data_IF_600417252564
#
_entry.id   IF_600417252564
#
_cell.length_a   1.000
_cell.length_b   1.000
_cell.length_c   1.000
_cell.angle_alpha   90.00
_cell.angle_beta   90.00
_cell.angle_gamma   90.00
#
_symmetry.space_group_name_H-M   'P 1'
#
loop_
_entity.id
_entity.type
_entity.pdbx_description
1 polymer ?
#
# COMPACT_ATOMS: atom_id res chain seq x y z
N UNK A 1 4.05 -3.77 5.70
CA UNK A 1 3.19 -5.03 5.27
C UNK A 1 1.80 -4.76 6.22
N UNK A 2 0.88 -4.56 5.32
CA UNK A 2 -0.27 -4.34 6.59
C UNK A 2 -1.39 -5.21 6.21
N UNK A 3 -0.95 -6.13 4.73
CA UNK A 3 -2.26 -6.70 4.17
C UNK A 3 -1.93 -8.63 4.64
N UNK A 4 -0.27 -9.01 4.41
CA UNK A 4 0.37 -10.13 4.10
C UNK A 4 -0.29 -10.99 5.57
N UNK A 5 -1.26 -10.77 6.42
CA UNK A 5 -1.21 -12.26 7.38
C UNK A 5 -3.41 -12.01 7.36
N UNK A 6 -3.58 -11.21 5.93
CA UNK A 6 -5.01 -10.92 6.09
C UNK A 6 -5.54 -12.02 4.67
N UNK A 7 -6.51 -12.57 4.82
CA UNK A 7 -7.17 -13.15 3.30
C UNK A 7 -7.71 -11.86 2.47
N UNK A 8 -7.66 -12.03 1.07
CA UNK A 8 -7.94 -11.55 -0.12
C UNK A 8 -9.36 -10.20 0.10
N UNK A 9 -10.10 -11.21 1.02
CA UNK A 9 -11.12 -9.88 1.36
C UNK A 9 -11.30 -8.98 2.32
N UNK A 10 -10.69 -9.54 3.28
CA UNK A 10 -10.10 -8.89 4.14
C UNK A 10 -8.78 -7.42 4.09
N UNK A 11 -8.09 -8.03 3.35
CA UNK A 11 -7.28 -7.10 2.94
C UNK A 11 -7.86 -5.64 1.71
N UNK A 12 -8.27 -6.23 1.26
CA UNK A 12 -8.89 -5.37 -0.01
C UNK A 12 -9.88 -4.56 0.95
N UNK A 13 -10.80 -4.51 2.15
CA UNK A 13 -11.50 -3.60 3.01
C UNK A 13 -10.55 -2.81 4.01
N UNK A 14 -9.04 -3.37 4.25
CA UNK A 14 -7.92 -2.70 4.64
C UNK A 14 -7.63 -1.77 3.73
N UNK A 15 -7.69 -2.35 2.36
CA UNK A 15 -6.95 -0.91 1.40
C UNK A 15 -8.31 0.25 1.21
N UNK A 16 -9.43 -0.20 1.51
CA UNK A 16 -10.43 0.68 1.27
C UNK A 16 -10.39 1.40 2.60
N UNK A 17 -10.12 1.23 3.88
CA UNK A 17 -10.19 1.83 4.80
C UNK A 17 -9.02 3.00 4.77
N UNK A 18 -7.37 2.39 4.26
CA UNK A 18 -6.24 3.05 3.78
C UNK A 18 -7.27 4.74 2.91
N UNK A 19 -7.45 4.17 1.88
CA UNK A 19 -7.72 5.47 0.86
C UNK A 19 -8.83 6.49 1.19
N UNK A 20 -9.93 5.66 1.99
CA UNK A 20 -10.78 6.76 3.33
C UNK A 20 -10.27 7.72 3.76
N UNK A 21 -9.13 7.14 4.22
CA UNK A 21 -8.19 8.26 5.02
C UNK A 21 -7.55 8.97 4.27
N UNK A 22 -6.76 8.97 3.60
CA UNK A 22 -6.18 9.15 2.68
C UNK A 22 -6.76 10.11 2.05
N UNK A 23 -7.76 9.76 1.71
CA UNK A 23 -8.71 11.21 0.75
C UNK A 23 -9.29 12.18 1.62
N UNK A 24 -9.49 11.55 3.11
CA UNK A 24 -9.44 12.85 4.18
C UNK A 24 -8.65 13.50 5.02
N UNK A 25 -7.14 13.52 3.60
CA UNK A 25 -5.61 14.19 4.04
C UNK A 25 -4.95 13.65 4.99
N UNK A 26 -5.26 12.48 5.03
CA UNK A 26 -3.97 11.52 5.92
C UNK A 26 -2.41 11.25 5.03
N UNK A 27 -1.66 11.26 5.37
CA UNK A 27 -0.33 11.04 4.32
C UNK A 27 -0.19 9.24 4.81
N UNK A 28 -0.35 8.43 3.75
CA UNK A 28 -0.25 7.13 3.85
C UNK A 28 0.96 7.02 2.72
N UNK A 29 1.83 6.22 4.09
CA UNK A 29 2.75 5.33 3.78
C UNK A 29 2.87 3.66 3.47
N UNK A 30 2.80 2.77 2.67
CA UNK A 30 2.65 1.51 2.66
C UNK A 30 3.74 0.90 2.67
N UNK A 31 4.49 0.28 2.65
CA UNK A 31 5.65 -0.45 2.22
C UNK A 31 4.37 -2.29 2.24
N UNK A 32 5.02 -2.83 1.45
CA UNK A 32 4.68 -4.15 0.78
C UNK A 32 5.54 -4.72 -0.42
N UNK A 33 5.49 -5.78 -0.62
CA UNK A 33 5.83 -6.43 -1.70
C UNK A 33 5.18 -7.01 -2.10
N UNK A 34 3.73 -6.76 -2.74
CA UNK A 34 3.08 -7.42 -3.59
C UNK A 34 2.60 -6.09 -4.18
N UNK A 35 2.43 -5.64 -5.74
CA UNK A 35 2.27 -5.19 -6.91
C UNK A 35 0.89 -4.81 -7.01
N UNK A 36 0.33 -5.49 -6.74
CA UNK A 36 -1.71 -5.25 -6.89
C UNK A 36 -1.48 -4.23 -5.30
N UNK A 37 -1.13 -4.67 -4.42
CA UNK A 37 -0.98 -3.54 -3.51
C UNK A 37 -0.31 -1.77 -3.72
N UNK A 38 0.71 -2.32 -4.40
CA UNK A 38 1.24 -0.53 -4.42
C UNK A 38 0.22 -0.01 -5.54
N UNK A 39 -0.18 -0.68 -6.58
CA UNK A 39 -1.27 -0.04 -7.58
C UNK A 39 -2.48 0.31 -7.25
N UNK A 40 -2.85 -0.08 -6.12
CA UNK A 40 -3.63 0.81 -5.47
C UNK A 40 -3.38 2.15 -5.10
N UNK A 41 -1.88 2.49 -4.74
CA UNK A 41 -1.71 3.59 -4.19
C UNK A 41 -1.46 4.92 -5.32
N UNK A 42 -1.48 5.97 -4.42
CA UNK A 42 -1.55 7.30 -5.79
C UNK A 42 0.09 7.51 -5.94
N UNK A 43 0.85 6.79 -5.44
CA UNK A 43 2.35 6.92 -5.84
C UNK A 43 3.58 5.43 -5.61
N UNK A 44 3.70 4.66 -6.30
CA UNK A 44 4.63 3.80 -5.88
C UNK A 44 6.64 4.21 -6.32
N UNK A 45 7.08 3.56 -5.17
CA UNK A 45 8.54 3.37 -4.77
C UNK A 45 9.47 2.17 -4.66
N UNK A 46 9.87 1.89 -5.86
CA UNK A 46 10.35 0.53 -5.69
C UNK A 46 11.58 1.09 -4.82
N UNK A 47 12.51 0.16 -4.30
CA UNK A 47 13.78 0.14 -3.33
C UNK A 47 14.73 -1.21 -3.93
N UNK A 48 15.78 -0.86 -4.12
CA UNK A 48 16.84 -2.38 -4.72
C UNK A 48 18.19 -1.87 -3.88
N UNK A 49 18.49 -2.54 -2.92
CA UNK A 49 19.95 -2.26 -2.61
C UNK A 49 20.50 -0.98 -1.91
N UNK A 50 18.98 -0.88 -1.06
CA UNK A 50 18.84 0.32 -0.20
C UNK A 50 19.04 2.01 -1.35
N UNK A 51 18.28 2.08 -1.91
CA UNK A 51 18.38 2.91 -3.07
C UNK A 51 17.30 3.18 -3.81
N UNK A 52 16.53 4.08 -3.91
CA UNK A 52 14.98 3.95 -4.84
C UNK A 52 15.41 3.79 -6.10
N UNK A 53 14.81 2.96 -6.72
CA UNK A 53 14.84 2.39 -7.56
C UNK A 53 13.80 2.59 -8.66
N UNK A 54 13.95 3.05 -9.99
CA UNK A 54 12.72 3.16 -11.12
C UNK A 54 12.38 1.99 -11.68
#
# INVERSE_FOLDING_TARGET
EPTGALDSRTGLEIMALFKKLNSNGATIIIVTHDNSIAEMCGRSIRIRDGRVSG
#
